data_IF_183927880199
#
_entry.id   IF_183927880199
#
_cell.length_a   1.000
_cell.length_b   1.000
_cell.length_c   1.000
_cell.angle_alpha   90.00
_cell.angle_beta   90.00
_cell.angle_gamma   90.00
#
_symmetry.space_group_name_H-M   'P 1'
#
loop_
_entity.id
_entity.type
_entity.pdbx_description
1 polymer ?
#
# COMPACT_ATOMS: atom_id res chain seq x y z
N UNK A 1 19.87 -10.90 15.61
CA UNK A 1 19.24 -9.43 16.28
C UNK A 1 18.43 -9.10 17.15
N UNK A 2 18.43 -8.66 17.47
CA UNK A 2 18.07 -7.84 19.11
C UNK A 2 17.18 -6.85 18.90
N UNK A 3 15.63 -6.66 19.40
CA UNK A 3 14.95 -6.37 19.39
C UNK A 3 14.52 -5.64 20.32
N UNK A 4 14.61 -4.22 20.08
CA UNK A 4 13.74 -3.48 21.64
C UNK A 4 12.25 -3.67 22.07
N UNK A 5 12.10 -3.78 23.44
CA UNK A 5 10.99 -3.50 24.02
C UNK A 5 9.72 -3.13 23.15
N UNK A 6 9.54 -1.70 22.61
CA UNK A 6 8.89 -1.41 21.76
C UNK A 6 8.18 -2.25 20.60
N UNK A 7 9.44 -2.47 19.69
CA UNK A 7 9.37 -3.57 18.57
C UNK A 7 8.84 -4.86 19.08
N UNK A 8 8.98 -5.35 20.29
CA UNK A 8 8.42 -6.77 20.44
C UNK A 8 6.87 -6.75 20.68
N UNK A 9 6.66 -5.76 21.32
CA UNK A 9 4.82 -5.28 21.75
C UNK A 9 4.49 -4.84 20.19
N UNK A 10 5.22 -4.71 19.06
CA UNK A 10 4.43 -4.66 17.99
C UNK A 10 4.40 -5.33 17.23
N UNK A 11 5.35 -6.73 17.25
CA UNK A 11 6.10 -8.10 16.77
C UNK A 11 4.77 -9.06 17.49
N UNK A 12 4.48 -8.47 18.60
CA UNK A 12 3.71 -9.56 19.56
C UNK A 12 1.90 -8.95 19.16
N UNK A 13 2.10 -8.24 19.39
CA UNK A 13 0.11 -7.51 18.97
C UNK A 13 -0.13 -8.66 17.98
N UNK A 14 -2.07 -8.88 18.89
CA UNK A 14 -2.59 -9.74 17.58
C UNK A 14 -4.00 -9.16 17.73
N UNK A 15 -4.80 -8.12 18.66
CA UNK A 15 -5.96 -8.28 19.05
C UNK A 15 -6.46 -6.77 18.52
N UNK A 16 -7.11 -6.90 17.86
CA UNK A 16 -7.39 -5.17 17.60
C UNK A 16 -6.72 -4.57 16.53
N UNK A 17 -7.20 -3.20 16.76
CA UNK A 17 -6.13 -2.26 15.17
C UNK A 17 -5.02 -1.64 16.68
N UNK A 18 -4.18 -1.45 15.62
CA UNK A 18 -2.62 -1.29 16.30
C UNK A 18 -1.90 -0.10 15.19
N UNK A 19 -1.80 1.04 15.99
CA UNK A 19 -0.65 1.95 15.23
C UNK A 19 0.41 2.16 15.96
N UNK A 20 1.67 2.08 15.35
CA UNK A 20 3.06 2.06 15.27
C UNK A 20 3.45 3.41 14.51
N UNK A 21 4.04 4.42 15.52
CA UNK A 21 4.67 5.16 15.03
C UNK A 21 6.23 5.05 15.03
N UNK A 22 6.70 5.59 14.11
CA UNK A 22 8.42 4.80 14.01
C UNK A 22 9.21 6.22 13.35
N UNK A 23 9.73 6.58 13.58
CA UNK A 23 10.93 7.63 12.70
C UNK A 23 12.06 6.62 11.57
N UNK A 24 12.53 7.54 10.88
CA UNK A 24 13.24 6.93 9.93
C UNK A 24 14.21 6.27 10.18
N UNK A 25 14.83 4.96 9.49
CA UNK A 25 15.91 4.21 10.77
C UNK A 25 15.39 3.20 11.65
N UNK A 26 14.00 3.37 11.85
CA UNK A 26 13.57 2.60 13.36
C UNK A 26 13.17 0.95 13.17
N UNK A 27 13.97 0.06 11.72
CA UNK A 27 13.57 -0.81 11.51
C UNK A 27 11.98 -1.08 11.49
N UNK A 28 11.80 -0.46 10.86
CA UNK A 28 10.05 -0.37 10.50
C UNK A 28 9.85 -1.75 9.48
N UNK A 29 10.21 -1.96 8.51
CA UNK A 29 10.16 -3.07 7.68
C UNK A 29 10.48 -4.31 8.44
N UNK A 30 12.11 -4.18 9.13
CA UNK A 30 12.01 -5.48 9.92
C UNK A 30 11.06 -5.81 10.97
N UNK A 31 10.82 -4.70 11.83
CA UNK A 31 9.51 -5.01 12.51
C UNK A 31 8.02 -5.78 12.16
N UNK A 32 7.79 -5.09 10.73
CA UNK A 32 6.58 -5.33 10.21
C UNK A 32 6.75 -7.03 9.20
N UNK A 33 7.97 -7.64 8.85
CA UNK A 33 8.07 -8.65 7.97
C UNK A 33 8.29 -9.72 9.76
N UNK A 34 8.61 -9.63 10.29
CA UNK A 34 8.66 -10.39 11.64
C UNK A 34 7.41 -10.53 12.39
N UNK A 35 6.44 -9.26 12.28
CA UNK A 35 5.11 -9.96 12.70
C UNK A 35 4.48 -10.76 11.76
N UNK A 36 4.37 -10.61 10.60
CA UNK A 36 4.04 -11.31 9.53
C UNK A 36 3.90 -12.88 10.07
N UNK A 37 5.46 -13.12 9.72
CA UNK A 37 6.42 -14.20 10.33
C UNK A 37 6.02 -14.78 11.92
N UNK A 38 5.52 -13.55 12.68
CA UNK A 38 4.99 -13.99 14.15
C UNK A 38 3.39 -14.59 14.22
N UNK A 39 2.61 -13.61 13.65
CA UNK A 39 1.14 -14.09 13.37
C UNK A 39 1.13 -15.79 12.46
N UNK A 40 1.84 -16.16 11.89
CA UNK A 40 2.19 -17.46 11.41
C UNK A 40 2.60 -18.16 12.50
N UNK A 41 3.73 -18.30 12.94
CA UNK A 41 4.23 -19.17 13.29
C UNK A 41 3.71 -19.63 15.28
N UNK A 42 3.37 -18.11 15.47
CA UNK A 42 2.43 -18.31 17.26
C UNK A 42 1.03 -18.06 17.32
N UNK A 43 0.82 -17.55 16.30
CA UNK A 43 -0.85 -17.27 16.46
C UNK A 43 -1.53 -18.66 15.34
N UNK A 44 -0.84 -19.43 14.53
CA UNK A 44 -1.02 -20.19 13.58
C UNK A 44 -2.19 -19.60 12.32
N UNK A 45 -2.03 -18.29 11.97
CA UNK A 45 -2.56 -17.46 11.29
C UNK A 45 -2.58 -17.83 9.89
N UNK A 46 -3.35 -18.43 9.22
CA UNK A 46 -2.60 -18.99 7.90
C UNK A 46 -2.32 -17.59 6.92
N UNK A 47 -0.98 -17.92 6.47
CA UNK A 47 -0.25 -17.12 5.43
C UNK A 47 -1.38 -16.50 4.21
N UNK A 48 -2.58 -17.28 4.05
CA UNK A 48 -3.25 -16.48 2.76
C UNK A 48 -4.12 -15.44 3.64
N UNK A 49 -4.32 -15.63 4.26
CA UNK A 49 -5.58 -14.27 5.64
C UNK A 49 -4.58 -13.14 5.61
N UNK A 50 -3.04 -13.30 5.56
CA UNK A 50 -2.42 -12.34 5.88
C UNK A 50 -2.29 -11.07 4.29
N UNK A 51 -2.95 -9.56 4.46
CA UNK A 51 -2.64 -8.92 3.78
C UNK A 51 -1.01 -8.00 4.04
N UNK A 52 -0.41 -7.73 3.61
CA UNK A 52 0.51 -6.27 3.82
C UNK A 52 0.33 -5.32 2.37
N UNK A 53 -0.01 -4.17 2.65
CA UNK A 53 -0.20 -3.29 1.95
C UNK A 53 0.74 -2.05 1.99
N UNK A 54 1.77 -1.58 1.07
CA UNK A 54 2.41 -0.48 0.95
C UNK A 54 1.83 0.62 -0.02
N UNK A 55 2.36 1.63 0.35
CA UNK A 55 2.51 2.61 -0.91
C UNK A 55 2.64 2.60 -2.46
N UNK A 56 4.63 2.47 -2.26
CA UNK A 56 4.79 1.84 -3.41
C UNK A 56 5.51 0.47 -3.83
N UNK A 57 5.23 -0.06 -5.35
CA UNK A 57 5.17 -1.37 -5.52
C UNK A 57 6.51 -2.04 -5.29
N UNK A 58 8.25 -0.83 -5.55
CA UNK A 58 9.31 -1.18 -4.41
C UNK A 58 9.30 -1.57 -3.35
N UNK A 59 8.37 -0.80 -2.30
CA UNK A 59 8.61 -1.32 -1.04
C UNK A 59 7.99 -2.57 -0.68
N UNK A 60 6.86 -2.52 -1.48
CA UNK A 60 5.93 -4.22 -1.30
C UNK A 60 7.33 -5.23 -2.21
N UNK A 61 7.70 -5.29 -2.80
CA UNK A 61 9.29 -6.15 -3.07
C UNK A 61 9.85 -6.05 -2.13
N UNK A 62 10.47 -5.21 -1.88
CA UNK A 62 11.58 -5.34 -0.91
C UNK A 62 11.04 -5.94 0.55
N UNK A 63 9.60 -5.74 1.17
CA UNK A 63 9.23 -6.41 2.09
C UNK A 63 8.97 -7.84 1.49
N UNK A 64 8.28 -8.55 0.53
CA UNK A 64 8.00 -9.89 -0.07
C UNK A 64 9.33 -10.54 0.03
N UNK A 65 10.97 -9.83 -0.35
CA UNK A 65 11.87 -10.48 -0.37
C UNK A 65 12.02 -10.86 0.96
N UNK A 66 12.82 -9.62 1.84
CA UNK A 66 12.75 -10.17 3.09
C UNK A 66 12.04 -11.11 4.25
N UNK A 67 10.50 -10.42 3.91
CA UNK A 67 9.55 -11.82 4.24
C UNK A 67 10.14 -13.26 3.62
N UNK A 68 10.51 -13.32 2.60
CA UNK A 68 10.72 -14.71 2.15
C UNK A 68 12.07 -15.32 2.89
N UNK A 69 13.02 -14.68 2.26
CA UNK A 69 14.38 -14.40 3.57
C UNK A 69 14.31 -15.42 4.79
N UNK A 70 12.81 -14.99 5.67
CA UNK A 70 12.88 -15.13 6.94
C UNK A 70 12.43 -16.17 7.13
N UNK A 71 11.46 -16.60 6.05
CA UNK A 71 10.25 -17.64 6.18
C UNK A 71 10.89 -19.00 5.39
N UNK A 72 12.33 -19.12 5.22
CA UNK A 72 12.60 -20.73 4.45
C UNK A 72 12.31 -20.84 3.56
N UNK A 73 10.92 -20.01 2.99
CA UNK A 73 10.57 -20.08 1.48
C UNK A 73 8.89 -20.94 2.04
N UNK A 74 8.87 -21.36 3.11
CA UNK A 74 7.75 -22.04 3.63
C UNK A 74 5.67 -20.90 3.80
N UNK A 75 6.33 -19.94 3.55
CA UNK A 75 5.07 -18.67 3.48
C UNK A 75 4.62 -18.01 2.08
N UNK A 76 4.86 -18.64 1.13
CA UNK A 76 4.40 -17.97 0.07
C UNK A 76 3.48 -17.33 -0.77
N UNK A 77 2.10 -17.94 -0.06
CA UNK A 77 0.38 -17.36 0.58
C UNK A 77 0.31 -15.78 0.81
N UNK A 78 1.36 -15.42 1.95
CA UNK A 78 1.08 -13.79 2.12
C UNK A 78 1.04 -13.05 0.72
N UNK A 79 0.02 -12.38 0.74
CA UNK A 79 0.01 -11.30 -0.02
C UNK A 79 0.64 -10.31 0.58
N UNK A 80 1.40 -9.52 -0.99
CA UNK A 80 1.96 -8.06 -0.42
C UNK A 80 1.41 -6.83 -1.97
N UNK A 81 1.57 -5.87 -1.45
CA UNK A 81 1.36 -5.24 -2.61
C UNK A 81 1.02 -3.48 -2.76
N UNK A 82 0.49 -2.84 -3.12
CA UNK A 82 0.31 -1.63 -3.34
C UNK A 82 -0.91 -1.89 -3.07
N UNK A 83 -1.65 -0.17 -2.31
CA UNK A 83 -3.51 -0.38 -2.97
C UNK A 83 -4.20 -0.12 -3.90
N UNK A 84 -3.76 -0.31 -4.78
CA UNK A 84 -4.12 0.18 -6.27
C UNK A 84 -4.03 -1.48 -6.75
N UNK A 85 -3.25 -2.37 -6.59
CA UNK A 85 -3.02 -3.91 -6.73
C UNK A 85 -3.45 -4.24 -6.15
N UNK A 86 -4.21 -4.62 -4.99
CA UNK A 86 -4.94 -5.13 -3.76
C UNK A 86 -6.49 -4.78 -4.36
N UNK A 87 -7.08 -3.10 -4.46
CA UNK A 87 -8.36 -3.12 -4.62
C UNK A 87 -8.61 -3.64 -6.20
N UNK A 88 -7.07 -3.16 -6.92
CA UNK A 88 -7.62 -3.40 -8.40
C UNK A 88 -7.73 -5.21 -8.39
N UNK A 89 -7.53 -6.15 -7.73
CA UNK A 89 -7.84 -7.42 -7.45
C UNK A 89 -9.07 -7.61 -6.56
N UNK A 90 -9.33 -7.37 -5.82
CA UNK A 90 -11.14 -7.44 -5.12
C UNK A 90 -12.26 -6.45 -6.78
N UNK A 91 -11.82 -5.59 -7.19
CA UNK A 91 -12.38 -5.33 -8.21
C UNK A 91 -12.68 -6.39 -9.41
N UNK A 92 -11.63 -6.62 -9.89
CA UNK A 92 -11.88 -7.98 -10.72
C UNK A 92 -12.83 -9.34 -9.87
N UNK A 93 -12.61 -10.01 -9.03
CA UNK A 93 -13.52 -10.98 -8.54
C UNK A 93 -14.69 -10.43 -8.07
N UNK A 94 -14.63 -9.08 -7.40
CA UNK A 94 -16.42 -8.42 -7.03
C UNK A 94 -17.27 -8.70 -8.43
N UNK A 95 -16.12 -7.93 -9.70
CA UNK A 95 -17.49 -7.25 -10.50
C UNK A 95 -16.52 -7.35 -11.66
N UNK A 96 -16.19 -8.46 -12.20
CA UNK A 96 -15.84 -8.99 -13.45
C UNK A 96 -14.46 -8.17 -14.56
N UNK A 97 -14.03 -6.86 -13.65
CA UNK A 97 -13.52 -5.78 -13.79
C UNK A 97 -12.24 -6.54 -14.99
N UNK A 98 -11.66 -5.80 -15.79
CA UNK A 98 -10.00 -6.81 -16.34
C UNK A 98 -8.74 -5.80 -16.76
N UNK A 99 -8.07 -5.79 -17.35
CA UNK A 99 -6.86 -4.77 -17.51
C UNK A 99 -7.57 -3.79 -18.50
N UNK A 100 -8.60 -4.21 -19.41
CA UNK A 100 -9.30 -3.16 -20.24
C UNK A 100 -10.03 -1.84 -19.58
N UNK A 101 -10.14 -2.54 -18.43
CA UNK A 101 -11.17 -1.38 -17.98
C UNK A 101 -10.42 -0.03 -17.29
N UNK A 102 -8.94 -0.12 -16.90
CA UNK A 102 -8.06 0.45 -16.54
C UNK A 102 -7.47 1.73 -17.76
N UNK A 103 -8.04 2.65 -17.23
CA UNK A 103 -7.89 4.11 -18.16
C UNK A 103 -6.54 4.33 -18.41
N UNK A 104 -6.00 4.50 -19.69
CA UNK A 104 -4.82 4.83 -20.42
C UNK A 104 -4.01 6.14 -19.57
N UNK A 105 -3.20 6.33 -19.28
CA UNK A 105 -2.71 7.60 -19.10
C UNK A 105 -3.24 8.85 -19.88
N UNK A 106 -3.31 8.83 -21.17
CA UNK A 106 -3.55 9.81 -21.65
C UNK A 106 -5.05 10.67 -22.23
N UNK A 107 -6.06 9.41 -21.84
CA UNK A 107 -6.76 9.17 -21.77
C UNK A 107 -7.99 10.06 -20.40
N UNK A 108 -6.74 9.70 -19.48
CA UNK A 108 -7.05 10.05 -17.90
C UNK A 108 -7.01 11.16 -17.99
N UNK A 109 -5.36 12.07 -18.58
CA UNK A 109 -5.09 13.35 -18.29
C UNK A 109 -6.23 13.92 -18.98
N UNK A 110 -6.63 13.73 -20.61
CA UNK A 110 -7.72 14.33 -21.54
C UNK A 110 -9.00 14.31 -20.21
N UNK A 111 -9.50 13.82 -19.70
CA UNK A 111 -10.80 13.89 -18.95
C UNK A 111 -10.59 15.16 -17.61
N UNK A 112 -8.86 14.52 -16.79
CA UNK A 112 -8.84 15.33 -15.70
C UNK A 112 -8.69 17.28 -16.59
N UNK A 113 -7.90 17.81 -17.40
CA UNK A 113 -7.86 18.38 -18.31
C UNK A 113 -9.22 19.34 -18.52
N UNK A 114 -10.65 18.13 -19.22
CA UNK A 114 -11.66 18.57 -19.40
C UNK A 114 -12.68 18.89 -18.35
N UNK A 115 -12.18 18.61 -17.11
CA UNK A 115 -13.16 18.61 -15.95
C UNK A 115 -12.65 19.91 -15.66
N UNK A 116 -11.12 20.52 -15.39
CA UNK A 116 -10.60 21.35 -14.82
C UNK A 116 -11.47 22.47 -15.62
N UNK A 117 -11.23 22.48 -17.15
CA UNK A 117 -11.78 23.65 -18.18
C UNK A 117 -13.45 23.91 -17.53
N UNK A 118 -13.85 22.78 -17.27
CA UNK A 118 -15.82 23.16 -16.61
C UNK A 118 -15.82 23.76 -15.46
N UNK A 119 -15.08 23.51 -14.42
CA UNK A 119 -14.54 24.13 -13.11
C UNK A 119 -13.85 25.32 -12.74
N UNK A 120 -13.86 26.00 -14.80
CA UNK A 120 -12.72 27.08 -14.53
C UNK A 120 -11.55 27.27 -13.83
N UNK A 121 -10.78 26.20 -13.55
CA UNK A 121 -9.93 26.32 -13.01
C UNK A 121 -8.26 26.17 -14.22
N UNK A 122 -7.42 26.78 -13.62
CA UNK A 122 -6.50 26.89 -14.56
C UNK A 122 -5.46 25.65 -14.76
N UNK A 123 -4.76 25.20 -15.26
CA UNK A 123 -4.08 23.69 -15.66
C UNK A 123 -2.51 24.36 -16.21
N UNK A 124 -1.73 24.29 -15.88
CA UNK A 124 -0.53 24.03 -16.26
C UNK A 124 0.03 22.70 -16.27
N UNK A 125 0.22 22.78 -18.10
CA UNK A 125 0.85 21.11 -18.66
C UNK A 125 2.28 21.41 -18.05
N UNK A 126 3.02 22.01 -18.56
CA UNK A 126 4.72 22.00 -17.77
C UNK A 126 4.89 21.77 -16.63
N UNK A 127 3.69 21.95 -15.53
CA UNK A 127 4.31 21.85 -14.11
C UNK A 127 3.50 20.68 -13.87
N UNK A 128 2.31 20.18 -14.71
CA UNK A 128 1.47 19.10 -14.11
C UNK A 128 0.79 19.65 -12.76
N UNK A 129 1.12 21.13 -12.71
CA UNK A 129 0.34 21.91 -11.17
C UNK A 129 -1.23 22.14 -11.67
N UNK A 130 -1.92 22.31 -10.72
CA UNK A 130 -3.41 22.73 -10.77
C UNK A 130 -3.47 23.91 -9.73
N UNK A 131 -4.04 25.02 -10.28
CA UNK A 131 -3.43 26.30 -9.48
C UNK A 131 -4.93 26.58 -9.29
N UNK A 132 -5.14 26.82 -7.69
CA UNK A 132 -6.83 27.34 -7.56
C UNK A 132 -6.86 28.93 -7.25
N UNK A 133 -7.48 29.19 -8.03
CA UNK A 133 -7.77 31.24 -7.65
C UNK A 133 -8.84 31.43 -7.21
N UNK A 134 -8.27 31.67 -6.06
CA UNK A 134 -9.22 32.12 -4.94
C UNK A 134 -10.55 33.68 -5.43
N UNK A 135 -10.38 33.59 -6.75
CA UNK A 135 -11.45 34.81 -7.24
C UNK A 135 -12.87 34.84 -7.50
N UNK A 136 -13.08 33.72 -6.88
CA UNK A 136 -14.96 33.37 -6.83
C UNK A 136 -15.58 32.73 -5.81
N UNK A 137 -15.22 32.76 -4.37
CA UNK A 137 -15.94 32.81 -3.19
C UNK A 137 -16.22 34.22 -2.66
N UNK A 138 -17.46 34.32 -3.29
CA UNK A 138 -18.22 35.09 -2.39
C UNK A 138 -19.28 34.29 -1.88
#
# INVERSE_FOLDING_TARGET
>A
MQFNEAQIQAIQHNKGPCMVIAGPGSGKTTVLTHRVRYLIERYGVNPSDILVITFTKAAAEQMKLKFKGLSEGRSSAVTFGTFHAVFFTILKAAYNYSAHCIIKPQIQHEFVKDQLCRLELEYDDEKETIWFSFRHIR
#
